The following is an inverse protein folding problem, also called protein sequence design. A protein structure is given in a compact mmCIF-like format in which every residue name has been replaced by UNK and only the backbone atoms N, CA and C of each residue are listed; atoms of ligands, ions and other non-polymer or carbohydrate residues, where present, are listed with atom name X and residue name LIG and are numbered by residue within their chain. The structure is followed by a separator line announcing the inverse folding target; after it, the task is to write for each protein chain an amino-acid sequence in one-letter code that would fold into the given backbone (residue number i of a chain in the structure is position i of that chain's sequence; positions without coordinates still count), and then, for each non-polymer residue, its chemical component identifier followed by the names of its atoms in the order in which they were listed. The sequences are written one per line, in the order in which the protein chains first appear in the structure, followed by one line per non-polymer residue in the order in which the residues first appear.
data_IF_401085869637
#
_entry.id   IF_401085869637
#
_cell.length_a   1.000
_cell.length_b   1.000
_cell.length_c   1.000
_cell.angle_alpha   90.00
_cell.angle_beta   90.00
_cell.angle_gamma   90.00
#
_symmetry.space_group_name_H-M   'P 1'
#
loop_
_entity.id
_entity.type
_entity.pdbx_description
1 polymer ?
#
# COMPACT_ATOMS: atom_id res chain seq x y z
N UNK A 1 -20.44 38.46 2.29
CA UNK A 1 -19.36 37.65 2.03
C UNK A 1 -18.54 37.20 2.58
N UNK A 2 -18.33 35.95 3.53
CA UNK A 2 -16.93 35.84 3.91
C UNK A 2 -15.42 35.16 3.24
N UNK A 3 -14.57 35.75 3.37
CA UNK A 3 -13.54 35.83 2.67
C UNK A 3 -13.40 33.89 2.35
N UNK A 4 -12.75 33.75 1.29
CA UNK A 4 -12.53 32.42 0.73
C UNK A 4 -11.12 32.38 1.07
N UNK A 5 -10.69 31.30 1.99
CA UNK A 5 -8.89 31.69 2.37
C UNK A 5 -8.57 30.82 1.23
N UNK A 6 -7.51 31.42 0.50
CA UNK A 6 -6.64 31.27 -0.39
C UNK A 6 -5.80 30.00 0.52
N UNK A 7 -6.29 28.88 0.25
CA UNK A 7 -5.56 27.80 0.05
C UNK A 7 -4.04 27.56 -0.43
N UNK A 8 -2.84 28.00 -0.69
CA UNK A 8 -1.83 27.86 -1.06
C UNK A 8 -1.74 26.76 -1.78
N UNK A 9 -1.65 26.96 -3.62
CA UNK A 9 -2.15 25.55 -4.41
C UNK A 9 -0.99 24.74 -4.01
N UNK A 10 -1.35 23.64 -3.72
CA UNK A 10 -0.62 22.34 -3.27
C UNK A 10 0.57 22.03 -4.43
N UNK A 11 1.82 22.34 -4.03
CA UNK A 11 2.95 22.53 -4.83
C UNK A 11 3.07 21.22 -5.58
N UNK A 12 3.12 20.66 -7.06
CA UNK A 12 2.69 19.46 -7.54
C UNK A 12 4.53 19.12 -7.81
N UNK A 13 5.58 20.07 -6.83
CA UNK A 13 7.15 19.47 -7.44
C UNK A 13 7.35 20.11 -5.68
N UNK A 14 8.51 19.35 -5.63
CA UNK A 14 8.97 19.60 -4.39
C UNK A 14 10.12 20.67 -5.13
N UNK A 15 10.75 19.95 -6.03
CA UNK A 15 12.17 21.23 -6.66
C UNK A 15 12.13 20.88 -8.09
N UNK A 16 12.62 21.85 -9.01
CA UNK A 16 13.13 21.30 -10.37
C UNK A 16 14.06 20.71 -10.51
N UNK A 17 15.07 20.24 -9.57
CA UNK A 17 15.80 19.38 -9.47
C UNK A 17 15.21 17.67 -9.41
N UNK A 18 14.79 18.00 -8.44
CA UNK A 18 14.15 16.55 -8.38
C UNK A 18 13.04 15.79 -9.60
N UNK A 19 12.38 17.12 -10.46
CA UNK A 19 11.75 16.43 -11.77
C UNK A 19 12.70 16.47 -12.61
N UNK A 20 13.83 17.28 -12.84
CA UNK A 20 14.54 16.71 -13.43
C UNK A 20 15.95 15.39 -13.15
N UNK A 21 16.26 15.32 -11.74
CA UNK A 21 16.86 13.88 -11.75
C UNK A 21 16.33 12.64 -11.41
N UNK A 22 14.90 12.80 -10.76
CA UNK A 22 14.05 12.09 -10.34
C UNK A 22 12.36 11.57 -11.22
N UNK A 23 12.34 12.34 -12.13
CA UNK A 23 10.97 13.18 -13.10
C UNK A 23 9.59 13.13 -11.62
N UNK A 24 9.92 13.66 -10.65
CA UNK A 24 9.13 13.75 -9.28
C UNK A 24 7.73 14.58 -9.71
N UNK A 25 6.74 14.79 -9.54
CA UNK A 25 5.99 15.19 -9.76
C UNK A 25 4.55 14.68 -9.29
N UNK A 26 3.98 15.64 -8.07
CA UNK A 26 2.89 14.81 -7.29
C UNK A 26 1.33 15.11 -7.99
N UNK A 27 0.64 14.22 -8.19
CA UNK A 27 -0.71 13.74 -9.05
C UNK A 27 -1.72 14.81 -7.56
N UNK A 28 -2.34 15.68 -8.57
CA UNK A 28 -2.94 16.73 -7.50
C UNK A 28 -4.16 15.44 -7.16
N UNK A 29 -4.64 16.01 -5.93
CA UNK A 29 -6.04 15.20 -5.16
C UNK A 29 -7.19 15.52 -6.39
N UNK A 30 -7.72 15.63 -6.59
CA UNK A 30 -8.82 15.48 -7.64
C UNK A 30 -8.75 14.41 -9.10
N UNK A 31 -7.24 14.60 -8.77
CA UNK A 31 -7.10 13.40 -10.32
C UNK A 31 -6.76 12.35 -9.53
N UNK A 32 -6.42 12.24 -8.32
CA UNK A 32 -6.50 10.85 -7.34
C UNK A 32 -7.19 10.58 -7.17
N UNK A 33 -8.82 11.16 -6.87
CA UNK A 33 -9.63 10.88 -6.42
C UNK A 33 -10.12 10.00 -7.67
N UNK A 34 -10.49 10.95 -9.03
CA UNK A 34 -10.69 10.67 -10.16
C UNK A 34 -10.68 8.63 -10.53
N UNK A 35 -9.36 8.66 -10.62
CA UNK A 35 -8.58 7.56 -11.07
C UNK A 35 -8.61 6.80 -10.08
N UNK A 36 -8.90 6.51 -8.64
CA UNK A 36 -9.53 5.73 -7.73
C UNK A 36 -11.10 5.17 -7.36
N UNK A 37 -11.77 6.13 -8.71
CA UNK A 37 -13.21 5.98 -8.71
C UNK A 37 -13.23 4.77 -9.74
N UNK A 38 -12.45 5.40 -10.68
CA UNK A 38 -12.14 4.08 -11.93
C UNK A 38 -12.12 2.83 -11.64
N UNK A 39 -11.48 2.30 -10.68
CA UNK A 39 -10.89 1.10 -10.07
C UNK A 39 -12.03 0.63 -8.81
N UNK A 40 -13.32 1.17 -8.66
CA UNK A 40 -14.11 0.61 -7.64
C UNK A 40 -15.12 -0.44 -7.82
N UNK A 41 -15.53 -1.71 -7.55
CA UNK A 41 -15.00 -1.74 -5.72
C UNK A 41 -14.19 -2.43 -4.92
N UNK A 42 -13.17 -2.56 -6.14
CA UNK A 42 -11.82 -3.30 -5.73
C UNK A 42 -11.16 -2.16 -4.91
N UNK A 43 -11.03 -0.57 -4.86
CA UNK A 43 -10.12 -0.40 -4.00
C UNK A 43 -10.91 0.30 -2.95
N UNK A 44 -11.81 0.09 -2.92
CA UNK A 44 -12.61 0.10 -1.47
C UNK A 44 -12.56 -1.31 -0.39
N UNK A 45 -12.66 -2.25 -0.94
CA UNK A 45 -12.52 -3.73 -0.52
C UNK A 45 -11.29 -3.75 0.78
N UNK A 46 -11.33 -3.87 1.65
CA UNK A 46 -9.96 -4.18 2.40
C UNK A 46 -9.03 -5.53 2.16
N UNK A 47 -9.57 -6.30 1.45
CA UNK A 47 -9.27 -7.67 1.05
C UNK A 47 -8.33 -7.73 -0.10
N UNK A 48 -8.76 -6.62 -0.91
CA UNK A 48 -7.95 -6.89 -2.50
C UNK A 48 -6.89 -5.55 -2.41
N UNK A 49 -5.43 -6.45 -2.68
CA UNK A 49 -4.33 -6.23 -3.30
C UNK A 49 -3.93 -4.90 -3.86
N UNK A 50 -3.60 -3.72 -3.36
CA UNK A 50 -3.19 -2.95 -4.32
C UNK A 50 -1.82 -2.46 -4.45
N UNK A 51 -1.47 -2.47 -5.30
CA UNK A 51 0.67 -2.31 -5.35
C UNK A 51 0.80 -0.55 -6.42
N UNK A 52 1.64 0.15 -5.52
CA UNK A 52 2.08 1.73 -6.41
C UNK A 52 3.47 1.59 -6.45
N UNK A 53 4.12 1.33 -7.41
CA UNK A 53 5.37 1.12 -7.69
C UNK A 53 6.35 2.31 -7.74
N UNK A 54 6.10 3.75 -7.49
CA UNK A 54 6.39 5.01 -7.37
C UNK A 54 5.65 5.87 -6.66
N UNK A 55 5.42 5.69 -5.91
CA UNK A 55 4.50 6.70 -4.39
C UNK A 55 4.22 7.72 -4.30
N UNK A 56 5.71 7.62 -4.27
CA UNK A 56 6.05 9.51 -4.63
C UNK A 56 5.76 9.41 -2.62
N UNK A 57 5.07 10.51 -1.92
CA UNK A 57 4.64 11.10 -0.57
C UNK A 57 3.54 10.54 -0.30
N UNK A 58 2.56 9.90 -1.45
CA UNK A 58 1.68 8.68 -1.14
C UNK A 58 0.35 9.61 -1.37
N UNK A 59 0.09 10.08 -2.10
CA UNK A 59 -0.85 10.83 -2.69
C UNK A 59 -2.29 9.62 -2.72
N UNK A 60 -1.93 9.04 -3.93
CA UNK A 60 -3.22 7.61 -4.43
C UNK A 60 -3.16 6.68 -2.84
N UNK A 61 -1.80 6.62 -2.07
CA UNK A 61 -1.91 5.56 -0.94
C UNK A 61 -3.06 6.40 0.23
N UNK A 62 -2.93 7.21 0.44
CA UNK A 62 -3.66 8.55 1.42
C UNK A 62 -5.50 7.85 0.90
N UNK A 63 -6.00 8.10 -0.35
CA UNK A 63 -7.20 8.14 -1.09
C UNK A 63 -7.51 6.45 -0.83
N UNK A 64 -6.94 5.91 -1.55
CA UNK A 64 -6.73 4.11 -1.25
C UNK A 64 -7.12 3.88 0.14
N UNK A 65 -6.62 4.08 0.72
CA UNK A 65 -6.70 3.96 2.29
C UNK A 65 -7.65 4.25 3.07
N UNK A 66 -8.23 5.44 2.83
CA UNK A 66 -9.35 6.33 3.43
C UNK A 66 -10.71 5.83 2.91
N UNK A 67 -10.86 5.06 1.77
CA UNK A 67 -12.25 4.32 1.09
C UNK A 67 -12.34 3.11 1.55
N UNK A 68 -10.85 2.46 1.79
CA UNK A 68 -11.22 0.83 2.66
C UNK A 68 -11.16 1.17 4.29
N UNK A 69 -11.20 2.47 4.45
CA UNK A 69 -11.09 2.57 5.84
C UNK A 69 -12.58 2.91 6.30
N UNK A 70 -13.58 3.46 4.76
CA UNK A 70 -14.79 4.06 5.18
C UNK A 70 -15.87 2.96 4.91
N UNK A 71 -15.28 1.48 4.44
CA UNK A 71 -15.60 0.44 4.10
C UNK A 71 -16.11 -0.86 5.12
N UNK A 72 -15.22 -0.29 6.90
CA UNK A 72 -15.09 -0.68 7.72
C UNK A 72 -16.35 -0.42 8.97
N UNK A 73 -17.12 -1.30 9.48
CA UNK A 73 -17.91 -0.94 10.26
C UNK A 73 -16.77 -1.13 11.91
N UNK A 74 -17.11 0.24 12.40
CA UNK A 74 -16.37 0.70 13.53
C UNK A 74 -16.90 0.56 14.89
N UNK A 75 -16.81 -0.27 15.17
CA UNK A 75 -17.41 -0.42 16.77
C UNK A 75 -16.26 -0.69 18.05
N UNK A 76 -16.69 -0.16 19.28
CA UNK A 76 -16.09 0.14 20.51
C UNK A 76 -16.02 -1.17 21.32
N UNK A 77 -15.07 -0.81 22.34
CA UNK A 77 -15.70 -1.95 23.68
C UNK A 77 -15.43 -0.92 24.66
N UNK A 78 -16.05 -1.10 25.90
CA UNK A 78 -15.39 -0.57 27.36
C UNK A 78 -15.09 -1.20 28.15
N UNK A 79 -13.85 -0.99 28.74
CA UNK A 79 -13.40 -1.67 29.95
C UNK A 79 -12.89 -1.04 30.98
N UNK A 80 -13.66 -0.69 31.88
CA UNK A 80 -13.64 -0.43 33.15
C UNK A 80 -14.68 1.41 32.40
N UNK A 81 -14.12 2.04 32.88
CA UNK A 81 -14.38 4.16 32.87
C UNK A 81 -13.97 4.35 31.03
N UNK A 82 -12.73 3.26 30.87
CA UNK A 82 -12.35 3.59 29.02
C UNK A 82 -12.84 3.01 27.86
N UNK A 83 -12.89 3.96 27.19
CA UNK A 83 -13.41 3.11 25.70
C UNK A 83 -12.22 2.60 24.93
N UNK A 84 -12.03 1.70 23.96
CA UNK A 84 -11.16 1.37 23.01
C UNK A 84 -11.94 1.21 21.65
N UNK A 85 -11.22 1.11 20.53
CA UNK A 85 -11.28 0.32 19.37
C UNK A 85 -11.48 -0.87 19.39
N UNK A 86 -12.83 -1.56 18.97
CA UNK A 86 -12.96 -3.33 19.44
C UNK A 86 -11.47 -3.70 18.77
N UNK A 87 -11.41 -4.75 18.98
CA UNK A 87 -10.40 -5.77 18.28
C UNK A 87 -10.37 -6.16 16.96
N UNK A 88 -12.10 -6.22 16.72
CA UNK A 88 -12.34 -6.35 15.40
C UNK A 88 -11.87 -5.13 13.80
N UNK A 89 -12.68 -4.26 14.63
CA UNK A 89 -12.09 -2.82 13.95
C UNK A 89 -10.47 -2.94 13.59
N UNK A 90 -10.06 -3.05 15.18
CA UNK A 90 -8.30 -2.86 15.10
C UNK A 90 -8.19 -3.57 14.19
N UNK A 91 -8.50 -4.85 14.01
CA UNK A 91 -7.79 -6.15 12.82
C UNK A 91 -8.37 -5.72 11.37
N UNK A 92 -9.62 -4.98 11.30
CA UNK A 92 -10.31 -5.31 9.68
C UNK A 92 -9.43 -3.16 9.49
N UNK A 93 -8.60 -2.80 10.26
CA UNK A 93 -7.65 -1.63 9.87
C UNK A 93 -6.23 -2.79 9.65
N UNK A 94 -6.12 -3.06 10.22
CA UNK A 94 -4.71 -3.93 10.00
C UNK A 94 -4.88 -4.73 8.50
N UNK A 95 -6.11 -5.44 8.38
CA UNK A 95 -6.34 -5.98 6.95
C UNK A 95 -6.22 -4.71 5.89
N UNK A 96 -6.88 -4.08 6.20
CA UNK A 96 -6.86 -3.27 4.74
C UNK A 96 -5.68 -2.78 4.42
N UNK A 97 -4.64 -2.00 5.66
CA UNK A 97 -3.47 -1.85 5.46
C UNK A 97 -2.37 -2.68 5.19
N UNK A 98 -2.57 -3.74 5.45
CA UNK A 98 -1.98 -4.76 5.39
C UNK A 98 -1.72 -4.90 3.39
N UNK A 99 -3.26 -4.96 2.76
CA UNK A 99 -3.03 -5.03 1.67
C UNK A 99 -2.80 -3.60 0.51
N UNK A 100 -1.75 -2.71 1.13
CA UNK A 100 -1.61 -1.88 0.08
C UNK A 100 0.09 -1.34 0.75
N UNK A 101 0.67 -1.85 -0.95
CA UNK A 101 1.75 -1.96 -1.22
C UNK A 101 2.27 -0.72 -1.53
N UNK A 102 3.73 -0.27 -1.61
CA UNK A 102 4.17 0.61 -2.35
C UNK A 102 5.92 0.95 -1.89
N UNK A 103 6.05 1.38 -3.46
CA UNK A 103 7.72 1.56 -3.49
C UNK A 103 8.20 3.24 -4.20
N UNK A 104 9.08 3.94 -3.68
CA UNK A 104 9.41 4.68 -4.17
C UNK A 104 11.29 4.78 -4.03
N UNK A 105 11.50 5.29 -4.89
CA UNK A 105 13.22 5.69 -4.66
C UNK A 105 13.63 6.56 -3.86
N UNK A 106 13.09 7.27 -2.99
CA UNK A 106 13.28 8.41 -2.47
C UNK A 106 13.14 8.46 -0.93
N UNK A 107 13.98 8.18 0.02
CA UNK A 107 13.79 7.76 1.28
C UNK A 107 12.56 8.98 2.21
N UNK A 108 13.09 10.34 1.42
CA UNK A 108 12.15 11.51 2.62
C UNK A 108 10.65 11.02 1.93
N UNK A 109 10.50 10.51 0.82
CA UNK A 109 8.75 10.36 0.40
C UNK A 109 7.94 8.98 1.17
N UNK A 110 9.23 7.80 1.48
CA UNK A 110 8.78 6.85 1.78
C UNK A 110 8.58 7.23 3.19
N UNK A 111 9.23 8.14 4.36
CA UNK A 111 8.72 8.41 5.49
C UNK A 111 7.22 9.31 5.40
N UNK A 112 7.46 9.66 4.52
CA UNK A 112 5.98 11.33 4.31
C UNK A 112 5.06 10.49 4.13
N UNK A 113 5.41 9.42 3.53
CA UNK A 113 4.05 8.65 3.34
C UNK A 113 3.45 7.94 4.24
N UNK A 114 4.51 7.17 5.14
CA UNK A 114 4.15 6.05 5.81
C UNK A 114 3.46 7.07 7.36
N UNK A 115 4.06 8.74 7.44
CA UNK A 115 3.92 9.20 8.08
C UNK A 115 1.91 9.97 7.38
N UNK A 116 1.71 10.15 6.71
CA UNK A 116 0.61 10.29 6.16
C UNK A 116 -0.43 9.40 6.04
N UNK A 117 -0.17 8.08 5.81
CA UNK A 117 -1.18 7.18 6.01
C UNK A 117 -1.36 6.62 7.45
N UNK A 118 -0.41 6.62 8.80
CA UNK A 118 -0.83 6.35 10.15
C UNK A 118 -1.84 7.89 10.26
N UNK A 119 -1.48 8.67 10.23
CA UNK A 119 -2.64 9.94 10.12
C UNK A 119 -3.88 9.68 9.28
N UNK A 120 -3.95 9.20 8.08
CA UNK A 120 -5.69 8.69 8.11
C UNK A 120 -5.94 7.94 9.15
N UNK A 121 -5.21 6.73 9.31
CA UNK A 121 -5.66 5.98 10.22
C UNK A 121 -6.39 6.59 11.72
N UNK A 122 -5.68 7.40 12.52
CA UNK A 122 -6.18 8.24 13.52
C UNK A 122 -6.77 8.84 13.68
N UNK A 123 -6.65 9.79 11.85
CA UNK A 123 -7.75 10.77 11.94
C UNK A 123 -9.07 9.72 11.56
N UNK A 124 -9.30 8.59 10.62
CA UNK A 124 -10.28 7.87 11.05
C UNK A 124 -10.98 7.36 12.15
N UNK A 125 -10.34 6.98 13.21
CA UNK A 125 -10.29 6.36 14.53
C UNK A 125 -11.19 7.83 15.79
N UNK A 126 -10.35 8.54 15.47
CA UNK A 126 -10.59 9.75 15.98
C UNK A 126 -12.41 10.55 15.47
N UNK A 127 -12.94 10.16 14.58
CA UNK A 127 -13.57 10.68 13.66
C UNK A 127 -15.00 10.00 14.81
N UNK A 128 -15.11 8.95 15.36
CA UNK A 128 -16.21 7.77 15.75
C UNK A 128 -16.25 8.57 17.24
N UNK A 129 -15.35 9.57 17.54
CA UNK A 129 -15.02 10.06 19.40
C UNK A 129 -16.43 10.66 19.44
N UNK A 130 -17.72 10.68 19.96
CA UNK A 130 -18.67 11.24 20.96
C UNK A 130 -18.09 12.41 21.81
N UNK A 131 -18.93 13.55 21.93
CA UNK A 131 -18.80 14.65 22.53
C UNK A 131 -18.66 14.32 23.60
N UNK A 132 -19.09 13.58 24.39
CA UNK A 132 -18.97 13.26 25.64
C UNK A 132 -17.59 12.06 26.13
N UNK A 133 -16.88 11.39 25.01
CA UNK A 133 -15.83 10.68 25.26
C UNK A 133 -14.73 11.70 25.26
N UNK A 134 -13.86 11.49 26.23
CA UNK A 134 -12.54 12.31 26.35
C UNK A 134 -11.67 11.84 25.32
N UNK A 135 -11.69 10.17 25.00
CA UNK A 135 -10.45 9.67 24.23
C UNK A 135 -10.95 8.63 23.80
N UNK A 136 -10.95 8.02 22.49
CA UNK A 136 -10.95 6.68 22.25
C UNK A 136 -9.37 6.15 22.26
N UNK A 137 -9.41 4.93 22.84
CA UNK A 137 -7.93 4.35 23.01
C UNK A 137 -7.95 3.10 22.14
N UNK A 138 -6.34 3.08 21.79
CA UNK A 138 -6.15 1.81 20.62
C UNK A 138 -4.98 0.74 21.98
N UNK A 139 -5.43 -0.44 21.66
CA UNK A 139 -4.56 -1.53 21.89
C UNK A 139 -2.96 -0.87 21.67
N UNK A 140 -1.87 -1.59 22.32
CA UNK A 140 -0.95 -1.14 22.21
C UNK A 140 -0.08 -2.20 21.18
N UNK A 141 -1.16 -3.67 21.38
CA UNK A 141 -0.52 -4.78 19.96
C UNK A 141 -1.20 -4.16 18.18
N UNK A 142 -2.38 -3.53 18.60
CA UNK A 142 -2.41 -2.70 17.46
C UNK A 142 -2.13 -1.75 16.30
N UNK A 143 -1.28 -0.66 17.61
CA UNK A 143 -0.27 -0.07 17.36
C UNK A 143 1.23 -0.40 16.51
N UNK A 144 1.81 -1.26 17.33
CA UNK A 144 2.79 -2.07 17.14
C UNK A 144 2.24 -3.02 15.78
N UNK A 145 1.77 -3.50 15.40
CA UNK A 145 1.48 -3.88 14.24
C UNK A 145 1.57 -3.07 12.99
N UNK A 146 0.26 -1.96 13.28
CA UNK A 146 0.40 -1.01 12.13
C UNK A 146 1.96 -0.38 11.92
N UNK A 147 2.53 -0.18 12.84
CA UNK A 147 4.15 0.34 12.76
C UNK A 147 4.61 -0.93 11.95
N UNK A 148 4.92 -1.76 12.11
CA UNK A 148 5.50 -3.31 11.73
C UNK A 148 5.28 -3.55 10.11
N UNK A 149 3.65 -3.09 9.61
CA UNK A 149 3.17 -3.32 8.46
C UNK A 149 3.70 -2.16 7.31
N UNK A 150 3.26 -1.00 8.21
CA UNK A 150 3.77 0.69 7.55
C UNK A 150 5.32 0.24 6.97
N UNK A 151 6.22 -0.33 7.45
CA UNK A 151 7.51 -0.40 7.68
C UNK A 151 7.83 -1.70 6.67
N UNK A 152 7.47 -2.87 6.62
CA UNK A 152 6.98 -3.99 5.80
C UNK A 152 6.49 -3.60 4.36
N UNK A 153 5.24 -2.83 4.32
CA UNK A 153 4.86 -2.70 2.82
C UNK A 153 5.23 -1.24 1.91
N UNK A 154 5.06 -0.45 2.56
CA UNK A 154 5.62 0.94 1.91
C UNK A 154 7.36 1.09 2.07
N UNK A 155 7.92 1.14 1.16
CA UNK A 155 9.45 0.35 1.18
C UNK A 155 10.09 1.55 -0.06
N UNK A 156 11.46 1.45 0.71
CA UNK A 156 12.19 2.62 -0.34
C UNK A 156 13.03 1.02 -1.53
N UNK A 157 12.80 1.44 -2.83
CA UNK A 157 13.59 0.90 -3.92
C UNK A 157 13.23 1.37 -4.88
N UNK A 158 14.12 0.50 -6.44
CA UNK A 158 14.09 0.99 -7.62
C UNK A 158 13.03 -0.33 -7.98
N UNK A 159 12.22 -0.45 -8.23
CA UNK A 159 10.94 -1.57 -8.99
C UNK A 159 11.56 -2.28 -10.34
N UNK A 160 12.91 -1.11 -11.02
CA UNK A 160 13.03 -1.69 -12.39
C UNK A 160 14.52 -2.48 -12.34
N UNK A 161 15.34 -1.95 -10.90
CA UNK A 161 16.87 -3.18 -10.84
C UNK A 161 16.67 -3.47 -9.56
N UNK A 162 16.23 -3.56 -8.71
CA UNK A 162 16.07 -3.86 -7.10
C UNK A 162 15.37 -5.06 -7.27
N UNK A 163 15.10 -5.84 -8.13
CA UNK A 163 14.26 -6.94 -8.59
C UNK A 163 14.52 -8.57 -7.79
N UNK A 164 15.44 -8.76 -7.21
CA UNK A 164 16.08 -10.09 -6.34
C UNK A 164 15.94 -9.19 -4.91
N UNK A 165 16.14 -7.78 -4.20
CA UNK A 165 16.22 -7.12 -3.18
C UNK A 165 15.31 -6.91 -2.39
N UNK A 166 14.31 -6.31 -3.32
CA UNK A 166 12.49 -5.70 -2.94
C UNK A 166 11.64 -7.16 -2.88
N UNK A 167 11.79 -7.00 -1.03
CA UNK A 167 10.72 -8.43 -0.54
C UNK A 167 9.33 -7.37 -0.52
N UNK A 168 8.38 -8.23 -0.74
CA UNK A 168 6.95 -7.80 -0.11
C UNK A 168 6.43 -9.12 0.50
N UNK A 169 5.53 -8.93 1.64
CA UNK A 169 5.16 -9.64 2.29
C UNK A 169 3.48 -9.61 2.10
N UNK A 170 3.09 -11.22 2.32
CA UNK A 170 1.34 -11.54 2.00
C UNK A 170 1.18 -11.40 2.84
N UNK A 171 0.42 -10.78 3.80
CA UNK A 171 -0.50 -11.19 4.91
C UNK A 171 -1.69 -11.51 4.70
N UNK A 172 -2.05 -12.70 5.11
CA UNK A 172 -3.44 -13.30 5.00
C UNK A 172 -3.65 -13.87 6.12
N UNK A 173 -5.10 -12.79 6.47
CA UNK A 173 -5.79 -12.80 7.50
C UNK A 173 -6.32 -13.94 8.41
N UNK A 174 -6.68 -14.42 9.41
CA UNK A 174 -7.54 -14.97 10.11
C UNK A 174 -7.66 -14.76 11.10
N UNK A 175 -9.31 -14.30 10.70
CA UNK A 175 -10.11 -13.69 11.35
C UNK A 175 -10.84 -14.54 12.72
N UNK A 176 -10.54 -15.99 12.62
CA UNK A 176 -10.90 -16.26 14.57
C UNK A 176 -9.89 -16.27 15.08
N UNK A 177 -9.06 -16.47 15.37
CA UNK A 177 -7.77 -15.71 16.14
C UNK A 177 -7.29 -14.12 15.80
N UNK A 178 -7.11 -13.79 15.04
CA UNK A 178 -7.21 -12.73 14.71
C UNK A 178 -5.80 -12.11 14.45
N UNK A 179 -4.92 -13.08 13.62
CA UNK A 179 -3.16 -13.44 12.87
C UNK A 179 -3.17 -13.24 12.20
N UNK A 180 -2.62 -13.60 11.42
CA UNK A 180 -1.53 -12.75 9.74
C UNK A 180 -0.59 -14.36 9.89
N UNK A 181 -0.94 -15.49 8.44
CA UNK A 181 -0.07 -15.73 7.96
C UNK A 181 0.94 -15.04 7.04
N UNK A 182 2.13 -15.04 7.12
CA UNK A 182 3.06 -14.26 6.48
C UNK A 182 3.59 -15.02 5.29
N UNK A 183 3.87 -14.72 3.91
CA UNK A 183 4.41 -14.94 3.03
C UNK A 183 5.33 -14.10 2.64
N UNK A 184 6.63 -14.74 2.38
CA UNK A 184 8.22 -13.60 1.67
C UNK A 184 7.94 -13.55 0.53
N UNK A 185 8.14 -12.99 -0.56
CA UNK A 185 8.55 -12.93 -1.98
C UNK A 185 9.32 -12.20 -2.36
N UNK A 186 10.24 -12.11 -3.21
CA UNK A 186 11.23 -10.85 -3.87
C UNK A 186 10.14 -10.62 -5.26
N UNK A 187 10.26 -9.48 -5.87
CA UNK A 187 9.62 -9.03 -6.79
C UNK A 187 9.75 -9.97 -8.05
N UNK A 188 11.51 -9.99 -8.32
CA UNK A 188 11.51 -11.44 -8.92
C UNK A 188 10.95 -12.56 -9.01
N UNK A 189 10.32 -12.65 -8.31
CA UNK A 189 9.77 -13.96 -7.22
C UNK A 189 8.28 -13.93 -8.16
N UNK A 190 7.64 -12.88 -7.87
CA UNK A 190 6.26 -12.03 -8.16
C UNK A 190 6.14 -12.60 -9.74
N UNK A 191 7.17 -11.65 -10.26
CA UNK A 191 7.36 -11.65 -11.89
C UNK A 191 7.18 -12.90 -12.58
N UNK A 192 8.08 -13.70 -11.54
CA UNK A 192 8.32 -14.62 -12.19
C UNK A 192 6.88 -15.49 -12.46
N UNK A 193 6.13 -15.62 -11.33
CA UNK A 193 4.55 -16.33 -10.78
C UNK A 193 4.12 -15.95 -11.70
N UNK A 194 3.78 -14.70 -11.68
CA UNK A 194 2.83 -13.98 -12.98
C UNK A 194 3.16 -14.46 -14.37
N UNK A 195 4.16 -14.50 -14.68
CA UNK A 195 4.73 -14.70 -16.24
C UNK A 195 4.34 -16.46 -16.26
N UNK A 196 4.18 -17.15 -15.40
CA UNK A 196 4.12 -18.41 -15.21
C UNK A 196 2.20 -18.62 -14.86
N UNK A 197 1.15 -18.11 -14.79
CA UNK A 197 0.22 -17.90 -14.40
C UNK A 197 -0.54 -17.49 -16.16
N UNK A 198 -1.70 -18.33 -16.45
CA UNK A 198 -2.82 -18.21 -16.74
C UNK A 198 -4.06 -18.15 -16.78
N UNK A 199 -5.10 -17.26 -16.71
CA UNK A 199 -7.03 -17.33 -16.74
C UNK A 199 -6.94 -18.33 -18.19
N UNK A 200 -7.37 -19.51 -17.75
CA UNK A 200 -7.66 -20.63 -18.86
C UNK A 200 -9.31 -20.53 -18.74
N UNK A 201 -9.53 -20.09 -20.19
CA UNK A 201 -11.35 -20.42 -20.21
C UNK A 201 -11.87 -21.71 -20.83
N UNK A 202 -12.89 -22.38 -20.15
CA UNK A 202 -13.81 -23.36 -20.43
C UNK A 202 -13.80 -23.94 -21.87
N UNK A 203 -13.70 -23.07 -22.71
CA UNK A 203 -13.84 -23.54 -24.42
C UNK A 203 -12.72 -23.63 -24.89
N UNK A 204 -11.67 -23.38 -24.32
CA UNK A 204 -9.88 -23.29 -24.70
C UNK A 204 -8.74 -24.32 -23.67
N UNK A 205 -10.10 -24.87 -23.04
CA UNK A 205 -8.96 -25.49 -21.38
C UNK A 205 -7.73 -26.39 -21.96
N UNK A 206 -8.17 -27.34 -22.99
CA UNK A 206 -7.01 -28.10 -23.57
C UNK A 206 -5.97 -27.71 -24.00
N UNK A 207 -6.57 -26.28 -25.12
CA UNK A 207 -5.03 -25.69 -25.74
C UNK A 207 -4.10 -24.72 -24.98
N UNK A 208 -5.23 -24.10 -23.63
CA UNK A 208 -4.43 -23.16 -23.07
C UNK A 208 -3.79 -24.01 -21.81
N UNK A 209 -4.30 -25.27 -21.16
CA UNK A 209 -3.19 -25.98 -20.54
C UNK A 209 -2.18 -26.37 -20.93
N UNK A 210 -2.62 -27.41 -22.47
CA UNK A 210 -1.24 -27.38 -22.86
C UNK A 210 -0.04 -26.30 -23.22
N UNK A 211 -0.66 -25.25 -23.09
CA UNK A 211 0.58 -24.02 -23.92
C UNK A 211 1.46 -23.65 -22.40
N UNK A 212 0.21 -23.84 -21.33
CA UNK A 212 1.07 -23.60 -19.85
C UNK A 212 1.99 -24.73 -19.80
N UNK A 213 1.65 -25.83 -19.96
CA UNK A 213 2.69 -26.95 -20.13
C UNK A 213 3.96 -27.09 -21.13
N UNK A 214 3.79 -26.60 -21.75
CA UNK A 214 4.68 -26.43 -23.17
C UNK A 214 4.85 -24.86 -23.78
N UNK A 215 5.67 -24.16 -22.57
CA UNK A 215 6.00 -22.64 -23.24
C UNK A 215 6.49 -22.42 -24.72
N UNK A 216 5.99 -21.43 -25.45
CA UNK A 216 7.06 -21.56 -26.65
C UNK A 216 8.23 -20.77 -25.87
N UNK A 217 9.03 -21.15 -26.68
CA UNK A 217 10.66 -20.41 -26.99
C UNK A 217 10.17 -18.95 -26.71
N UNK A 218 11.25 -18.55 -25.90
CA UNK A 218 11.73 -16.99 -25.53
C UNK A 218 12.20 -16.45 -26.78
N UNK A 219 12.02 -15.37 -27.95
CA UNK A 219 12.26 -14.67 -28.53
C UNK A 219 13.33 -13.90 -27.45
N UNK A 220 14.87 -13.66 -27.67
CA UNK A 220 14.96 -12.37 -26.62
C UNK A 220 15.40 -11.28 -27.49
N UNK A 221 14.25 -9.85 -27.21
CA UNK A 221 14.36 -8.82 -27.96
C UNK A 221 15.48 -8.22 -27.13
N UNK A 222 16.67 -7.59 -27.99
CA UNK A 222 17.66 -6.86 -27.34
C UNK A 222 17.40 -5.34 -26.97
N UNK A 223 16.65 -5.01 -26.48
CA UNK A 223 16.63 -3.67 -26.15
C UNK A 223 17.65 -3.29 -25.11
N UNK A 224 18.65 -2.21 -25.50
CA UNK A 224 19.40 -1.59 -25.05
C UNK A 224 18.84 -0.69 -23.82
N UNK A 225 19.56 -1.20 -22.85
CA UNK A 225 19.30 -0.33 -21.19
C UNK A 225 20.30 1.04 -20.82
N UNK A 226 19.48 2.31 -20.89
CA UNK A 226 20.10 3.09 -20.63
C UNK A 226 21.08 3.02 -18.65
N UNK A 227 22.28 3.08 -18.64
CA UNK A 227 22.64 3.53 -17.50
C UNK A 227 22.07 4.46 -16.50
N UNK A 228 21.42 3.96 -15.29
CA UNK A 228 21.10 5.14 -14.45
C UNK A 228 21.56 4.20 -13.28
N UNK A 229 21.83 5.41 -12.13
CA UNK A 229 23.01 5.06 -11.11
C UNK A 229 21.85 3.54 -10.01
N UNK A 230 22.11 3.07 -9.68
CA UNK A 230 21.56 2.16 -8.49
C UNK A 230 21.74 2.65 -7.12
N UNK A 231 20.37 2.87 -6.84
CA UNK A 231 20.60 3.09 -5.36
C UNK A 231 19.71 1.76 -4.72
N UNK A 232 20.91 1.25 -3.60
CA UNK A 232 20.42 0.48 -3.02
C UNK A 232 19.55 0.21 -1.94
N UNK A 233 18.20 -0.89 -2.09
CA UNK A 233 17.53 -1.29 -1.33
C UNK A 233 17.94 -1.35 0.27
N UNK A 234 17.01 -0.55 0.59
CA UNK A 234 17.10 -0.98 2.39
C UNK A 234 16.46 -2.23 3.57
N UNK A 235 15.81 -2.62 2.41
CA UNK A 235 15.27 -4.02 3.10
C UNK A 235 15.98 -4.73 3.82
N UNK A 236 17.17 -5.01 3.46
CA UNK A 236 18.56 -5.44 3.91
C UNK A 236 18.66 -5.56 5.53
N UNK A 237 18.36 -4.66 6.17
CA UNK A 237 18.64 -4.78 7.44
C UNK A 237 17.19 -4.92 8.83
N UNK A 238 16.00 -4.53 7.89
CA UNK A 238 14.62 -4.58 8.72
C UNK A 238 14.75 -6.08 9.87
N UNK A 239 15.17 -7.07 9.09
CA UNK A 239 15.01 -8.13 10.04
C UNK A 239 16.14 -9.21 9.87
N UNK A 240 17.53 -8.93 10.93
CA UNK A 240 18.59 -9.18 11.00
C UNK A 240 18.20 -9.46 12.31
N UNK A 241 17.66 -10.43 13.11
CA UNK A 241 16.93 -10.87 14.16
C UNK A 241 18.26 -12.42 14.52
#
# INVERSE_FOLDING_TARGET
MLPISNSTPDSLIKSKERVKEYGEVFTPEHIVKQMCDLCEPNISDITKKIFEPTCGNGNFLVEILKRKLDSITFNTTTKGNKIYVSSDTEFNILIALSNIYAVDIQQDNIKEARSRLETVIFNYINSFKTKEDSSISNSSTFLQAMTEILKANIIRGDTLKDKKTLYFYDFIPNKEDKSFEVTKYSLQEIEKIASNTKVIKLNTFKEDIFSLKHPPEKNRSTVKKRKIKAVPSEQGELFKG
#
